data_IF_303459819784
#
_entry.id   IF_303459819784
#
_cell.length_a   1.000
_cell.length_b   1.000
_cell.length_c   1.000
_cell.angle_alpha   90.00
_cell.angle_beta   90.00
_cell.angle_gamma   90.00
#
_symmetry.space_group_name_H-M   'P 1'
#
loop_
_entity.id
_entity.type
_entity.pdbx_description
1 polymer ?
#
# COMPACT_ATOMS: atom_id res chain seq x y z
N UNK A 1 16.24 -0.20 8.67
CA UNK A 1 15.67 -1.09 8.35
C UNK A 1 15.41 -2.53 9.26
N UNK A 2 16.42 -3.08 9.66
CA UNK A 2 16.56 -3.92 10.76
C UNK A 2 15.55 -4.04 12.10
N UNK A 3 15.75 -2.94 12.59
CA UNK A 3 14.72 -2.90 13.59
C UNK A 3 13.18 -2.71 13.70
N UNK A 4 12.51 -1.79 12.51
CA UNK A 4 11.29 -1.71 11.97
C UNK A 4 11.44 -2.95 11.49
N UNK A 5 11.84 -3.70 10.79
CA UNK A 5 11.64 -5.50 10.20
C UNK A 5 11.71 -6.55 11.40
N UNK A 6 12.30 -6.12 12.38
CA UNK A 6 12.22 -7.27 13.48
C UNK A 6 10.68 -6.46 14.67
N UNK A 7 10.56 -5.16 14.73
CA UNK A 7 8.77 -5.02 15.28
C UNK A 7 7.77 -5.63 14.31
N UNK A 8 7.58 -5.04 13.45
CA UNK A 8 6.72 -5.79 12.51
C UNK A 8 6.31 -7.33 12.27
N UNK A 9 7.68 -7.65 12.12
CA UNK A 9 8.18 -9.38 12.08
C UNK A 9 7.51 -9.98 13.22
N UNK A 10 7.69 -9.23 14.63
CA UNK A 10 7.50 -9.88 16.00
C UNK A 10 6.18 -9.73 16.81
N UNK A 11 5.87 -8.32 15.98
CA UNK A 11 4.24 -8.02 16.07
C UNK A 11 3.11 -8.93 15.51
N UNK A 12 3.61 -9.28 14.42
CA UNK A 12 2.90 -10.08 13.44
C UNK A 12 3.14 -11.45 14.02
N UNK A 13 4.14 -12.32 14.39
CA UNK A 13 4.11 -13.66 15.25
C UNK A 13 3.58 -13.65 16.13
N UNK A 14 3.85 -12.82 17.00
CA UNK A 14 2.99 -12.81 18.67
C UNK A 14 1.45 -12.54 18.29
N UNK A 15 0.95 -11.72 17.16
CA UNK A 15 -0.31 -11.69 17.02
C UNK A 15 -1.02 -12.92 16.69
N UNK A 16 -0.16 -13.64 15.65
CA UNK A 16 -0.79 -15.05 14.97
C UNK A 16 -0.48 -15.90 16.10
N UNK A 17 0.70 -15.93 17.31
CA UNK A 17 0.86 -16.75 18.38
C UNK A 17 -0.43 -17.18 19.40
N UNK A 18 -1.51 -15.48 19.98
CA UNK A 18 -1.78 -15.26 20.48
C UNK A 18 -3.51 -15.46 19.94
N UNK A 19 -4.01 -15.46 18.49
CA UNK A 19 -5.60 -15.51 18.10
C UNK A 19 -5.10 -16.77 17.33
N UNK A 20 -4.12 -16.94 16.88
CA UNK A 20 -4.34 -18.62 15.98
C UNK A 20 -4.64 -17.90 14.32
N UNK A 21 -5.41 -19.11 13.90
CA UNK A 21 -6.54 -19.62 12.75
C UNK A 21 -7.27 -18.13 12.17
N UNK A 22 -7.80 -17.59 13.55
CA UNK A 22 -8.66 -16.94 13.57
C UNK A 22 -9.02 -15.35 13.37
N UNK A 23 -7.23 -15.06 13.06
CA UNK A 23 -6.85 -13.73 13.15
C UNK A 23 -7.25 -13.18 11.84
N UNK A 24 -7.56 -11.78 12.25
CA UNK A 24 -8.79 -10.92 11.69
C UNK A 24 -7.65 -10.44 10.50
N UNK A 25 -7.68 -9.46 9.26
CA UNK A 25 -6.88 -8.82 8.81
C UNK A 25 -6.55 -7.42 9.65
N UNK A 26 -7.70 -6.89 10.59
CA UNK A 26 -7.40 -5.85 11.34
C UNK A 26 -7.31 -6.54 12.72
N UNK A 27 -6.21 -6.56 13.32
CA UNK A 27 -5.69 -7.58 14.48
C UNK A 27 -6.53 -7.06 15.48
N UNK A 28 -6.91 -5.43 15.48
CA UNK A 28 -7.33 -4.92 16.31
C UNK A 28 -8.82 -4.95 16.74
N UNK A 29 -9.26 -5.57 15.44
CA UNK A 29 -10.98 -6.48 15.86
C UNK A 29 -10.70 -7.58 16.78
N UNK A 30 -9.67 -8.19 16.82
CA UNK A 30 -9.45 -9.46 17.54
C UNK A 30 -9.37 -9.46 19.06
N UNK A 31 -9.13 -8.16 19.37
CA UNK A 31 -9.12 -7.77 20.96
C UNK A 31 -10.30 -7.87 21.32
N UNK A 32 -10.99 -8.52 21.88
CA UNK A 32 -12.68 -8.76 22.59
C UNK A 32 -12.81 -7.15 23.03
N UNK A 33 -14.70 -7.46 23.44
CA UNK A 33 -14.90 -6.30 23.85
C UNK A 33 -14.12 -6.20 25.63
N UNK A 34 -13.65 -5.21 25.54
CA UNK A 34 -12.70 -4.57 26.56
C UNK A 34 -12.37 -3.33 26.58
N UNK A 35 -12.31 -2.23 28.12
CA UNK A 35 -11.98 -0.87 27.95
C UNK A 35 -10.54 -0.45 26.80
N UNK A 36 -9.80 -1.40 27.63
CA UNK A 36 -8.42 -1.48 26.34
C UNK A 36 -8.49 -1.74 25.02
N UNK A 37 -9.70 -2.40 24.73
CA UNK A 37 -9.83 -2.67 23.56
C UNK A 37 -10.23 -1.49 22.56
N UNK A 38 -11.44 -0.97 22.99
CA UNK A 38 -11.55 0.28 23.08
C UNK A 38 -11.16 1.39 22.69
N UNK A 39 -10.22 1.68 24.30
CA UNK A 39 -9.50 3.39 23.99
C UNK A 39 -8.17 2.58 22.63
N UNK A 40 -7.40 1.82 22.41
CA UNK A 40 -6.81 1.37 21.09
C UNK A 40 -7.54 1.56 19.71
N UNK A 41 -8.76 1.01 19.99
CA UNK A 41 -9.19 1.68 18.23
C UNK A 41 -9.52 2.43 18.18
N UNK A 42 -9.87 3.52 19.64
CA UNK A 42 -10.45 4.88 19.31
C UNK A 42 -8.65 5.86 18.71
N UNK A 43 -7.88 5.35 19.51
CA UNK A 43 -6.49 6.05 19.10
C UNK A 43 -6.20 5.74 17.97
N UNK A 44 -6.59 4.63 16.87
CA UNK A 44 -6.19 4.16 16.14
C UNK A 44 -7.08 4.93 14.73
N UNK A 45 -8.38 5.14 15.55
CA UNK A 45 -9.44 6.54 14.31
C UNK A 45 -8.76 7.57 14.58
N UNK A 46 -8.89 8.07 15.28
CA UNK A 46 -8.52 9.24 15.67
C UNK A 46 -6.61 9.73 14.98
N UNK A 47 -5.75 8.62 15.23
CA UNK A 47 -4.49 8.61 14.03
C UNK A 47 -5.32 8.88 12.41
N UNK A 48 -5.53 7.82 12.42
CA UNK A 48 -6.00 7.76 10.91
C UNK A 48 -6.96 8.96 10.17
N UNK A 49 -7.25 9.65 11.10
CA UNK A 49 -8.32 10.64 10.72
C UNK A 49 -7.29 11.95 10.58
N UNK A 50 -6.29 12.14 11.60
CA UNK A 50 -5.45 13.36 11.27
C UNK A 50 -4.38 12.48 10.62
N UNK A 51 -4.20 11.97 10.16
CA UNK A 51 -3.00 11.33 8.87
C UNK A 51 -3.70 11.15 7.71
N UNK A 52 -4.74 10.84 7.36
CA UNK A 52 -5.92 11.37 5.82
C UNK A 52 -5.65 12.78 5.23
N UNK A 53 -5.82 13.77 5.97
CA UNK A 53 -5.64 14.75 5.16
C UNK A 53 -3.83 15.31 4.47
N UNK A 54 -2.82 14.97 5.48
CA UNK A 54 -1.53 14.34 5.42
C UNK A 54 -1.28 14.27 4.23
N UNK A 55 -1.95 12.55 4.24
CA UNK A 55 -1.50 11.99 2.97
C UNK A 55 -2.43 12.35 1.59
N UNK A 56 -3.02 12.88 1.82
CA UNK A 56 -4.20 13.30 0.42
C UNK A 56 -3.17 14.94 0.07
N UNK A 57 -3.01 15.45 0.80
CA UNK A 57 -1.82 16.99 0.34
C UNK A 57 -0.66 16.71 -0.67
N UNK A 58 -0.02 15.66 -0.86
CA UNK A 58 0.53 15.70 -2.24
C UNK A 58 -0.41 14.95 -3.46
N UNK A 59 -1.39 14.37 -2.79
CA UNK A 59 -2.11 14.07 -4.27
C UNK A 59 -2.77 15.32 -4.76
N UNK A 60 -3.75 15.70 -3.95
CA UNK A 60 -4.52 17.07 -4.38
C UNK A 60 -3.39 18.03 -5.33
N UNK A 61 -2.10 18.46 -4.63
CA UNK A 61 -0.83 18.94 -5.48
C UNK A 61 -0.95 18.16 -6.47
N UNK A 62 -0.16 17.37 -7.05
CA UNK A 62 -0.40 16.21 -7.99
C UNK A 62 -1.15 16.49 -9.21
N UNK A 63 -2.67 16.44 -9.04
CA UNK A 63 -4.04 16.75 -9.55
C UNK A 63 -4.18 18.14 -10.33
N UNK A 64 -3.56 18.98 -8.91
CA UNK A 64 -4.47 20.70 -9.49
C UNK A 64 -3.36 20.95 -10.27
N UNK A 65 -1.64 20.43 -10.13
CA UNK A 65 -0.75 20.59 -10.94
C UNK A 65 -0.93 20.17 -12.55
N UNK A 66 -1.74 18.90 -12.58
CA UNK A 66 -2.17 18.03 -13.90
C UNK A 66 -3.34 18.76 -14.52
N UNK A 67 -3.92 19.20 -13.36
CA UNK A 67 -5.62 19.50 -14.19
C UNK A 67 -6.15 21.09 -13.96
N UNK A 68 -5.19 21.77 -13.35
CA UNK A 68 -5.98 23.26 -12.95
C UNK A 68 -4.80 23.89 -13.30
N UNK A 69 -3.37 23.44 -13.62
CA UNK A 69 -2.03 24.20 -14.14
C UNK A 69 -2.18 25.17 -12.61
N UNK A 70 -1.47 24.62 -11.37
CA UNK A 70 -1.60 25.28 -9.92
C UNK A 70 -2.64 26.07 -9.53
N UNK A 71 -4.09 25.70 -9.85
CA UNK A 71 -5.18 26.96 -9.61
C UNK A 71 -5.65 25.94 -7.99
N UNK A 72 -5.86 26.76 -7.20
CA UNK A 72 -6.61 25.65 -6.02
C UNK A 72 -7.93 24.93 -6.97
N UNK A 73 -8.40 23.97 -6.82
CA UNK A 73 -9.74 23.65 -7.14
C UNK A 73 -10.47 22.91 -6.31
N UNK A 74 -11.29 23.15 -5.98
CA UNK A 74 -12.24 22.54 -4.73
C UNK A 74 -13.46 21.82 -5.50
N UNK A 75 -13.51 21.93 -6.52
CA UNK A 75 -14.22 20.45 -7.08
C UNK A 75 -13.29 19.16 -7.28
N UNK A 76 -11.92 19.68 -7.63
CA UNK A 76 -11.33 18.09 -7.95
C UNK A 76 -10.63 17.75 -6.45
N UNK A 77 -10.86 18.45 -5.32
CA UNK A 77 -10.18 17.88 -3.58
C UNK A 77 -11.79 17.34 -3.77
N UNK A 78 -13.33 17.46 -3.97
CA UNK A 78 -14.41 16.59 -3.88
C UNK A 78 -14.23 15.36 -4.36
N UNK A 79 -13.94 15.69 -5.80
CA UNK A 79 -14.26 14.22 -6.25
C UNK A 79 -12.94 13.17 -6.17
N UNK A 80 -11.70 14.22 -5.56
CA UNK A 80 -10.84 13.00 -5.45
C UNK A 80 -11.12 12.14 -4.01
N UNK A 81 -11.63 12.76 -3.13
CA UNK A 81 -12.37 12.57 -1.92
C UNK A 81 -13.22 11.30 -1.97
N UNK A 82 -14.24 11.90 -2.69
CA UNK A 82 -15.45 10.69 -3.61
C UNK A 82 -14.70 10.01 -4.00
N UNK A 83 -13.67 9.54 -4.70
CA UNK A 83 -13.29 8.51 -5.56
C UNK A 83 -12.60 7.77 -3.98
N UNK A 84 -11.85 8.13 -3.42
CA UNK A 84 -11.39 7.02 -2.44
C UNK A 84 -12.54 6.63 -1.44
N UNK A 85 -13.44 7.35 -0.88
CA UNK A 85 -15.12 6.48 -0.32
C UNK A 85 -15.64 6.12 -1.68
N UNK A 86 -15.36 5.91 -2.71
CA UNK A 86 -16.39 4.96 -3.18
C UNK A 86 -15.28 3.46 -3.61
N UNK A 87 -13.98 4.08 -3.36
CA UNK A 87 -13.00 2.48 -3.41
C UNK A 87 -13.25 1.70 -2.19
N UNK A 88 -13.46 2.99 -0.43
CA UNK A 88 -13.73 1.93 0.44
C UNK A 88 -14.92 1.80 0.62
N UNK A 89 -16.13 1.59 -0.28
CA UNK A 89 -17.08 1.11 0.03
C UNK A 89 -17.61 -0.04 -0.60
N UNK A 90 -16.47 0.10 -1.91
CA UNK A 90 -16.43 -1.58 -3.27
C UNK A 90 -15.62 -2.61 -2.43
N UNK A 91 -14.74 -2.24 -1.63
CA UNK A 91 -13.41 -3.33 -1.28
C UNK A 91 -14.20 -3.92 -0.13
N UNK A 92 -14.70 -5.38 0.10
CA UNK A 92 -15.17 -5.94 0.99
C UNK A 92 -13.91 -6.08 2.15
N UNK A 93 -12.55 -6.48 1.68
CA UNK A 93 -11.68 -6.75 2.17
C UNK A 93 -10.48 -6.26 2.72
N UNK A 94 -10.14 -5.44 3.46
CA UNK A 94 -9.06 -4.98 3.98
C UNK A 94 -7.51 -5.02 3.27
N UNK A 95 -7.49 -6.75 3.45
CA UNK A 95 -6.49 -7.83 3.63
C UNK A 95 -6.45 -7.75 1.80
N UNK A 96 -7.13 -7.82 1.00
CA UNK A 96 -7.32 -8.13 -0.64
C UNK A 96 -6.56 -6.90 -0.91
N UNK A 97 -7.09 -6.10 -0.71
CA UNK A 97 -7.14 -4.13 -1.24
C UNK A 97 -5.41 -4.51 -0.69
N UNK A 98 -5.23 -4.94 0.68
CA UNK A 98 -3.45 -4.08 1.35
C UNK A 98 -2.50 -5.25 0.18
N UNK A 99 -3.23 -6.62 -0.28
CA UNK A 99 -1.97 -7.37 -1.39
C UNK A 99 -2.26 -6.68 -2.37
N UNK A 100 -3.00 -6.19 -2.89
CA UNK A 100 -3.36 -5.57 -4.34
C UNK A 100 -2.35 -4.57 -4.56
N UNK A 101 -2.36 -3.39 -2.83
CA UNK A 101 -2.05 -2.28 -3.41
C UNK A 101 -0.37 -2.19 -3.38
N UNK A 102 0.23 -3.38 -2.53
CA UNK A 102 1.71 -4.01 -2.40
C UNK A 102 2.19 -4.63 -3.42
N UNK A 103 1.67 -5.48 -4.15
CA UNK A 103 1.84 -6.13 -5.29
C UNK A 103 1.78 -5.23 -6.73
N UNK A 104 0.80 -4.43 -6.56
CA UNK A 104 1.21 -3.31 -7.68
C UNK A 104 1.69 -2.50 -7.97
N UNK A 105 1.33 -1.75 -6.81
CA UNK A 105 2.05 -0.02 -6.78
C UNK A 105 3.42 0.27 -5.83
N UNK A 106 3.39 -0.92 -5.25
CA UNK A 106 4.96 -0.98 -3.58
C UNK A 106 5.77 -1.48 -4.86
N UNK A 107 5.48 -2.65 -5.65
CA UNK A 107 6.36 -3.48 -6.20
C UNK A 107 7.04 -2.42 -7.34
N UNK A 108 6.37 -1.90 -7.71
CA UNK A 108 7.19 -0.96 -9.35
C UNK A 108 7.32 0.36 -8.77
N UNK A 109 7.14 0.24 -7.32
CA UNK A 109 7.85 2.10 -7.12
C UNK A 109 8.68 2.02 -6.63
N UNK A 110 9.37 0.74 -6.06
CA UNK A 110 10.24 0.36 -4.90
C UNK A 110 11.00 -0.48 -5.57
N UNK A 111 10.99 -1.38 -6.28
CA UNK A 111 12.15 -2.27 -7.16
C UNK A 111 12.12 -2.27 -8.50
N UNK A 112 10.63 -1.65 -9.48
CA UNK A 112 10.73 -1.44 -10.93
C UNK A 112 11.47 0.14 -11.16
N UNK A 113 10.71 0.97 -10.91
CA UNK A 113 11.03 2.34 -10.99
C UNK A 113 12.57 2.59 -10.44
N UNK A 114 13.46 2.27 -9.01
CA UNK A 114 14.49 2.91 -9.26
C UNK A 114 15.74 2.37 -10.05
N UNK A 115 15.07 0.86 -10.58
CA UNK A 115 16.16 0.00 -11.36
C UNK A 115 16.24 0.56 -12.52
N UNK A 116 15.32 0.70 -13.16
CA UNK A 116 15.01 1.73 -13.97
C UNK A 116 15.42 2.99 -14.53
N UNK A 117 15.41 4.06 -13.09
CA UNK A 117 15.93 4.92 -13.19
C UNK A 117 17.26 4.92 -13.46
N UNK A 118 18.42 4.22 -12.45
CA UNK A 118 19.69 3.77 -12.10
C UNK A 118 20.04 3.15 -13.76
N UNK A 119 19.76 2.22 -14.24
CA UNK A 119 19.64 2.13 -16.18
C UNK A 119 19.76 3.16 -16.87
N UNK A 120 18.72 3.85 -17.02
CA UNK A 120 18.58 5.28 -17.29
C UNK A 120 19.58 6.39 -17.63
N UNK A 121 19.96 6.70 -16.39
CA UNK A 121 21.02 8.00 -15.85
C UNK A 121 22.21 7.54 -16.02
N UNK A 122 22.78 6.06 -15.52
CA UNK A 122 23.98 5.78 -15.87
C UNK A 122 24.45 4.75 -17.51
N UNK A 123 23.13 4.72 -17.88
CA UNK A 123 23.78 3.74 -19.42
C UNK A 123 24.98 3.93 -19.77
N UNK A 124 25.43 4.82 -19.51
CA UNK A 124 27.13 5.13 -20.97
C UNK A 124 28.08 4.49 -19.47
N UNK A 125 27.71 4.34 -18.35
CA UNK A 125 29.18 4.19 -17.59
C UNK A 125 29.03 2.86 -17.11
N UNK A 126 27.67 2.35 -17.24
CA UNK A 126 27.53 0.73 -16.61
C UNK A 126 27.60 -0.21 -17.24
N UNK A 127 28.81 -1.14 -16.87
CA UNK A 127 29.47 -2.65 -17.43
C UNK A 127 28.47 -3.23 -17.07
N UNK A 128 28.68 -4.44 -17.58
CA UNK A 128 27.78 -5.62 -18.23
C UNK A 128 27.26 -6.39 -16.60
N UNK A 129 28.28 -6.14 -15.80
CA UNK A 129 28.37 -6.92 -13.88
C UNK A 129 27.17 -6.19 -13.14
N UNK A 130 26.75 -4.71 -13.31
CA UNK A 130 26.28 -3.98 -13.02
C UNK A 130 24.60 -4.34 -13.51
N UNK A 131 24.38 -3.92 -14.82
CA UNK A 131 23.54 -3.89 -15.81
C UNK A 131 22.37 -5.13 -15.21
N UNK A 132 23.46 -6.53 -15.70
CA UNK A 132 22.37 -7.44 -15.40
C UNK A 132 21.74 -7.70 -14.42
N UNK A 133 21.89 -7.26 -12.44
CA UNK A 133 21.14 -7.36 -11.67
C UNK A 133 20.10 -6.42 -11.73
N UNK A 134 20.43 -5.49 -12.20
CA UNK A 134 19.48 -4.17 -12.89
C UNK A 134 18.42 -4.87 -13.32
N UNK A 135 18.87 -5.30 -14.59
CA UNK A 135 17.89 -6.18 -15.56
C UNK A 135 16.62 -7.67 -14.87
N UNK A 136 17.82 -7.65 -14.07
CA UNK A 136 17.02 -9.00 -13.25
C UNK A 136 15.60 -8.87 -11.77
N UNK A 137 16.35 -7.26 -11.46
CA UNK A 137 15.09 -6.61 -10.48
C UNK A 137 13.86 -6.13 -11.42
N UNK A 138 14.57 -5.90 -12.12
CA UNK A 138 13.30 -5.02 -13.08
C UNK A 138 12.17 -6.28 -13.58
N UNK A 139 12.81 -6.89 -13.84
CA UNK A 139 11.69 -8.59 -14.72
C UNK A 139 11.49 -8.85 -13.51
N UNK A 140 11.89 -9.68 -11.98
CA UNK A 140 11.52 -10.18 -11.15
C UNK A 140 10.34 -9.26 -10.16
N UNK A 141 10.55 -7.89 -10.17
CA UNK A 141 9.63 -7.18 -10.18
C UNK A 141 8.21 -6.80 -10.46
N UNK A 142 8.24 -6.97 -12.21
CA UNK A 142 7.30 -6.81 -12.83
C UNK A 142 6.42 -8.46 -13.15
N UNK A 143 7.09 -9.50 -13.18
CA UNK A 143 6.31 -10.92 -12.76
C UNK A 143 5.82 -11.17 -11.46
N UNK A 144 6.29 -10.29 -10.39
CA UNK A 144 5.58 -10.40 -9.05
C UNK A 144 4.38 -9.51 -9.29
N UNK A 145 4.39 -8.52 -10.26
CA UNK A 145 3.77 -7.45 -9.52
C UNK A 145 2.44 -7.89 -10.33
N UNK A 146 2.22 -8.63 -11.68
CA UNK A 146 1.67 -8.75 -12.59
C UNK A 146 0.83 -10.09 -11.99
N UNK A 147 1.44 -11.36 -11.53
CA UNK A 147 1.14 -12.37 -10.93
C UNK A 147 0.73 -11.60 -9.52
N UNK A 148 0.92 -10.86 -8.63
CA UNK A 148 0.24 -10.53 -7.42
C UNK A 148 -1.03 -9.86 -8.02
N UNK A 149 -1.10 -8.68 -8.64
CA UNK A 149 -2.39 -8.40 -9.12
C UNK A 149 -3.24 -9.19 -9.74
N UNK A 150 -3.20 -10.20 -10.27
CA UNK A 150 -4.05 -10.85 -10.87
C UNK A 150 -4.71 -11.34 -9.84
N UNK A 151 -3.71 -12.03 -8.99
CA UNK A 151 -4.36 -12.87 -7.26
C UNK A 151 -5.46 -12.04 -6.95
N UNK A 152 -4.53 -11.14 -6.37
CA UNK A 152 -5.62 -9.78 -5.47
C UNK A 152 -6.94 -9.78 -5.99
N UNK A 153 -7.02 -9.28 -7.47
CA UNK A 153 -8.15 -8.60 -8.52
C UNK A 153 -8.92 -10.46 -8.23
N UNK A 154 -8.64 -11.50 -8.61
CA UNK A 154 -9.87 -12.74 -8.24
C UNK A 154 -9.90 -12.76 -7.12
N UNK A 155 -9.03 -12.67 -6.29
CA UNK A 155 -9.86 -12.59 -4.79
C UNK A 155 -10.63 -12.23 -4.18
N UNK A 156 -10.79 -10.55 -5.02
CA UNK A 156 -11.58 -9.09 -4.55
C UNK A 156 -12.75 -9.52 -5.54
N UNK A 157 -12.81 -10.25 -6.86
CA UNK A 157 -13.66 -10.05 -7.74
C UNK A 157 -14.47 -11.73 -7.87
N UNK A 158 -13.50 -13.10 -7.04
CA UNK A 158 -14.50 -14.27 -6.82
C UNK A 158 -14.27 -14.18 -5.05
N UNK A 159 -15.36 -13.37 -4.27
CA UNK A 159 -16.07 -13.56 -2.78
C UNK A 159 -16.21 -15.07 -2.56
N UNK A 160 -15.69 -15.78 -2.92
CA UNK A 160 -16.18 -17.43 -3.00
C UNK A 160 -16.52 -17.08 -1.06
N UNK A 161 -17.75 -17.26 -1.31
CA UNK A 161 -18.98 -17.68 -0.16
C UNK A 161 -18.36 -17.21 1.55
#
# INVERSE_FOLDING_TARGET
>A
MGMISVLFGAFGALGYFAFGEETKAIITTNLGQGLISVMVQLGLCINLFITFPLMMNPVYEVFERRFCSYRYCLWLRWVLVFVVSLVALLVPNFADFLSLVGSSVCVVLGFVLPAMLHCLVFKEELGWRCMVPDVAIVVFGFVVAVTGTISSVSEILSPMA
#
